data_IF_850195120710
#
_entry.id   IF_850195120710
#
_cell.length_a   1.000
_cell.length_b   1.000
_cell.length_c   1.000
_cell.angle_alpha   90.00
_cell.angle_beta   90.00
_cell.angle_gamma   90.00
#
_symmetry.space_group_name_H-M   'P 1'
#
loop_
_entity.id
_entity.type
_entity.pdbx_description
1 polymer ?
#
# COMPACT_ATOMS: atom_id res chain seq x y z
N UNK A 1 -14.88 -29.99 -10.93
CA UNK A 1 -13.46 -29.27 -10.66
C UNK A 1 -14.04 -28.50 -9.78
N UNK A 2 -13.43 -28.10 -9.00
CA UNK A 2 -13.40 -26.98 -7.88
C UNK A 2 -12.75 -25.49 -8.68
N UNK A 3 -13.34 -24.46 -8.72
CA UNK A 3 -12.62 -23.83 -9.33
C UNK A 3 -10.72 -23.39 -8.92
N UNK A 4 -9.93 -23.20 -9.91
CA UNK A 4 -8.51 -23.36 -9.02
C UNK A 4 -8.13 -21.61 -8.72
N UNK A 5 -9.08 -20.66 -9.09
CA UNK A 5 -9.05 -19.37 -8.62
C UNK A 5 -10.45 -19.31 -7.43
N UNK A 6 -10.37 -18.42 -6.55
CA UNK A 6 -11.10 -18.26 -5.48
C UNK A 6 -12.21 -17.32 -6.07
N UNK A 7 -13.42 -16.58 -5.48
CA UNK A 7 -14.77 -16.30 -6.43
C UNK A 7 -14.20 -14.84 -5.95
N UNK A 8 -13.32 -14.04 -4.96
CA UNK A 8 -12.82 -13.17 -5.01
C UNK A 8 -11.45 -12.69 -4.99
N UNK A 9 -10.34 -13.56 -5.76
CA UNK A 9 -9.48 -13.11 -6.31
C UNK A 9 -9.36 -12.45 -7.96
N UNK A 10 -10.52 -13.11 -8.68
CA UNK A 10 -10.26 -12.32 -9.82
C UNK A 10 -11.11 -10.62 -9.82
N UNK A 11 -11.71 -10.54 -8.98
CA UNK A 11 -12.56 -8.97 -8.75
C UNK A 11 -11.29 -8.08 -8.52
N UNK A 12 -9.83 -8.60 -7.13
CA UNK A 12 -9.10 -7.75 -6.84
C UNK A 12 -8.11 -7.87 -7.57
N UNK A 13 -7.73 -9.12 -8.90
CA UNK A 13 -6.78 -9.01 -9.79
C UNK A 13 -7.63 -8.20 -10.77
N UNK A 14 -8.68 -8.01 -11.38
CA UNK A 14 -9.55 -6.69 -11.89
C UNK A 14 -8.95 -5.44 -11.76
N UNK A 15 -9.50 -5.04 -10.77
CA UNK A 15 -8.56 -3.96 -9.74
C UNK A 15 -7.27 -3.54 -9.94
N UNK A 16 -6.34 -4.84 -10.15
CA UNK A 16 -4.68 -4.72 -10.25
C UNK A 16 -4.71 -4.18 -11.71
N UNK A 17 -5.20 -5.13 -12.56
CA UNK A 17 -5.65 -5.24 -13.97
C UNK A 17 -5.55 -3.89 -14.85
N UNK A 18 -7.00 -2.95 -13.97
CA UNK A 18 -7.17 -1.55 -14.31
C UNK A 18 -6.23 -0.09 -14.15
N UNK A 19 -5.77 -1.06 -13.35
CA UNK A 19 -4.86 0.31 -12.72
C UNK A 19 -4.14 1.10 -13.70
N UNK A 20 -3.70 0.31 -14.37
CA UNK A 20 -2.28 0.90 -15.47
C UNK A 20 -3.15 1.81 -16.25
N UNK A 21 -4.35 1.48 -16.64
CA UNK A 21 -5.10 2.33 -17.61
C UNK A 21 -6.07 3.30 -17.09
N UNK A 22 -6.07 3.09 -15.65
CA UNK A 22 -7.03 4.57 -15.24
C UNK A 22 -6.04 5.69 -14.84
N UNK A 23 -4.54 5.07 -14.45
CA UNK A 23 -3.58 5.93 -14.13
C UNK A 23 -3.09 6.62 -15.19
N UNK A 24 -3.29 6.42 -16.23
CA UNK A 24 -2.63 7.44 -17.73
C UNK A 24 -3.96 8.24 -17.78
N UNK A 25 -5.30 8.02 -17.21
CA UNK A 25 -6.27 9.54 -17.28
C UNK A 25 -5.50 10.67 -15.99
N UNK A 26 -5.00 11.49 -16.56
CA UNK A 26 -4.54 12.90 -16.06
C UNK A 26 -4.62 13.34 -14.96
N UNK A 27 -6.31 13.43 -14.68
CA UNK A 27 -6.63 13.69 -13.37
C UNK A 27 -6.15 12.63 -12.17
N UNK A 28 -7.05 10.93 -13.01
CA UNK A 28 -6.75 10.20 -12.18
C UNK A 28 -5.81 10.02 -11.10
N UNK A 29 -4.92 9.50 -12.36
CA UNK A 29 -3.18 9.62 -12.37
C UNK A 29 -2.97 10.59 -11.19
N UNK A 30 -3.05 11.97 -10.86
CA UNK A 30 -3.02 13.02 -10.05
C UNK A 30 -3.73 12.54 -8.89
N UNK A 31 -4.81 11.97 -8.90
CA UNK A 31 -5.44 11.85 -7.63
C UNK A 31 -4.87 10.16 -6.75
N UNK A 32 -4.78 9.47 -7.67
CA UNK A 32 -4.02 8.23 -7.22
C UNK A 32 -2.67 8.21 -6.55
N UNK A 33 -1.47 9.06 -7.36
CA UNK A 33 -0.45 9.52 -7.07
C UNK A 33 -0.65 10.15 -5.69
N UNK A 34 -1.19 11.36 -5.47
CA UNK A 34 -1.58 12.21 -4.11
C UNK A 34 -2.00 11.31 -3.20
N UNK A 35 -2.81 10.42 -3.47
CA UNK A 35 -3.54 9.47 -2.38
C UNK A 35 -1.92 8.56 -2.15
N UNK A 36 -1.58 7.71 -3.17
CA UNK A 36 0.22 6.88 -2.27
C UNK A 36 1.31 8.07 -1.55
N UNK A 37 1.26 9.52 -1.94
CA UNK A 37 1.93 9.88 -0.90
C UNK A 37 1.45 10.58 0.40
N UNK A 38 0.26 10.69 0.63
CA UNK A 38 -0.79 10.20 1.58
C UNK A 38 -0.83 9.47 2.57
N UNK A 39 -0.27 8.39 1.93
CA UNK A 39 -0.54 6.88 2.77
C UNK A 39 1.16 6.31 2.88
N UNK A 40 2.14 7.31 2.14
CA UNK A 40 3.52 7.37 2.58
C UNK A 40 3.77 7.62 4.34
N UNK A 41 3.07 8.98 4.20
CA UNK A 41 3.37 10.01 5.52
C UNK A 41 2.55 9.46 6.33
N UNK A 42 1.56 8.96 6.43
CA UNK A 42 0.19 8.41 7.17
C UNK A 42 0.76 7.22 7.75
N UNK A 43 1.74 6.33 7.01
CA UNK A 43 2.26 4.91 7.53
C UNK A 43 3.26 5.54 8.43
N UNK A 44 4.18 6.30 7.76
CA UNK A 44 5.41 6.79 8.79
C UNK A 44 4.56 7.08 10.08
N UNK A 45 3.43 7.89 10.25
CA UNK A 45 2.76 8.32 12.33
C UNK A 45 2.55 7.47 12.35
N UNK A 46 1.49 6.20 11.98
CA UNK A 46 1.15 5.02 12.54
C UNK A 46 2.27 4.07 12.85
N UNK A 47 3.18 4.13 11.93
CA UNK A 47 4.61 2.90 12.96
C UNK A 47 5.16 4.08 13.58
N UNK A 48 5.01 5.20 13.89
CA UNK A 48 5.49 5.80 14.78
C UNK A 48 4.94 5.61 16.06
N UNK A 49 3.47 6.00 15.81
CA UNK A 49 2.55 5.65 17.25
C UNK A 49 3.01 4.43 18.25
N UNK A 50 2.64 3.27 17.01
CA UNK A 50 2.89 1.85 17.40
C UNK A 50 4.44 1.31 17.87
N UNK A 51 5.19 2.23 18.08
CA UNK A 51 6.41 2.30 18.86
C UNK A 51 6.81 2.99 19.38
N UNK A 52 5.74 3.95 20.49
CA UNK A 52 5.63 5.08 21.29
C UNK A 52 6.04 6.17 21.05
N UNK A 53 5.87 6.51 19.55
CA UNK A 53 6.25 7.62 19.38
C UNK A 53 4.90 8.42 19.66
N UNK A 54 4.90 9.84 18.48
CA UNK A 54 3.37 10.36 18.28
C UNK A 54 3.39 10.49 17.00
N UNK A 55 2.53 11.10 16.40
CA UNK A 55 2.58 11.77 15.06
C UNK A 55 1.72 12.93 14.96
N UNK A 56 2.26 13.99 15.08
CA UNK A 56 2.30 15.46 15.25
C UNK A 56 1.09 16.12 13.79
N UNK A 57 1.46 15.40 12.59
CA UNK A 57 1.01 16.22 11.30
C UNK A 57 1.98 15.59 10.49
N UNK A 58 1.63 15.83 9.36
CA UNK A 58 1.76 15.46 7.64
C UNK A 58 1.68 16.66 6.71
N UNK A 59 2.58 17.14 6.13
CA UNK A 59 2.44 17.66 4.59
C UNK A 59 2.61 17.23 3.23
N UNK A 60 1.75 17.76 2.41
CA UNK A 60 1.36 16.82 0.91
C UNK A 60 1.96 17.68 0.34
N UNK A 61 2.41 17.71 -0.74
CA UNK A 61 2.81 18.70 -1.88
C UNK A 61 2.74 18.33 -3.08
N UNK A 62 2.90 18.80 -4.31
CA UNK A 62 2.96 18.00 -5.67
C UNK A 62 4.42 16.97 -5.90
N UNK A 63 5.48 18.15 -5.20
CA UNK A 63 6.64 17.35 -5.05
C UNK A 63 7.12 16.29 -4.26
N UNK A 64 6.17 15.89 -3.38
CA UNK A 64 6.56 14.89 -2.13
C UNK A 64 5.67 14.92 -1.20
N UNK A 65 6.04 14.35 -0.06
CA UNK A 65 5.22 14.61 1.31
C UNK A 65 6.13 14.45 2.38
N UNK A 66 6.35 14.81 3.62
CA UNK A 66 6.60 14.47 4.81
C UNK A 66 5.81 14.48 5.84
N UNK A 67 6.47 13.78 6.89
CA UNK A 67 5.62 13.55 8.07
C UNK A 67 5.98 13.91 9.27
N UNK A 68 5.33 14.76 10.44
CA UNK A 68 6.04 14.95 11.80
C UNK A 68 5.99 14.01 12.77
N UNK A 69 7.07 13.42 13.53
CA UNK A 69 7.10 12.30 14.33
C UNK A 69 7.86 12.52 15.32
N UNK A 70 7.66 11.96 16.48
CA UNK A 70 8.47 12.24 17.58
C UNK A 70 9.57 11.41 17.58
N UNK A 71 9.69 10.06 17.05
CA UNK A 71 10.30 8.98 16.88
C UNK A 71 10.40 8.31 15.57
N UNK A 72 11.86 8.25 14.85
CA UNK A 72 11.98 7.27 13.41
C UNK A 72 13.01 6.48 14.06
N UNK A 73 12.95 5.12 13.73
CA UNK A 73 14.10 4.34 13.49
C UNK A 73 13.85 3.51 11.67
N UNK A 74 14.62 2.08 12.10
CA UNK A 74 14.08 1.75 10.13
C UNK A 74 13.22 1.01 10.23
N UNK A 75 12.43 0.71 11.39
CA UNK A 75 10.86 -0.06 10.83
C UNK A 75 10.20 0.96 10.43
N UNK A 76 10.24 2.49 11.04
CA UNK A 76 9.44 3.05 10.89
C UNK A 76 9.68 3.92 8.99
N UNK A 77 10.68 3.65 8.93
CA UNK A 77 11.51 4.40 7.40
C UNK A 77 10.78 4.09 6.60
N UNK A 78 10.87 2.45 6.51
CA UNK A 78 10.53 1.14 5.89
C UNK A 78 8.87 1.11 6.22
N UNK A 79 7.98 1.08 6.93
CA UNK A 79 6.89 0.98 6.81
C UNK A 79 6.05 0.81 5.99
N UNK A 80 6.07 2.50 5.43
CA UNK A 80 5.26 2.84 3.63
C UNK A 80 5.51 1.89 2.71
N UNK A 81 6.94 1.16 2.79
CA UNK A 81 7.48 0.63 1.32
C UNK A 81 6.83 -0.92 1.56
N UNK A 82 5.73 -1.09 2.79
CA UNK A 82 5.43 -3.14 2.90
C UNK A 82 4.11 -2.67 2.95
N UNK A 83 3.35 -1.68 3.89
CA UNK A 83 2.00 -1.69 4.32
C UNK A 83 1.27 -0.96 3.49
N UNK A 84 0.11 -1.37 2.57
CA UNK A 84 -0.20 -0.96 1.26
C UNK A 84 -1.76 -0.40 2.03
N UNK A 85 -1.86 0.72 2.62
CA UNK A 85 -3.01 1.27 3.27
C UNK A 85 -4.50 1.08 3.14
N UNK A 86 -4.79 1.84 1.43
CA UNK A 86 -5.95 1.81 1.12
C UNK A 86 -6.18 0.18 0.97
N UNK A 87 -4.97 -0.51 0.02
CA UNK A 87 -5.40 -1.79 -0.29
C UNK A 87 -5.98 -2.39 0.76
N UNK A 88 -5.32 -2.38 2.23
CA UNK A 88 -6.38 -3.30 3.62
C UNK A 88 -7.61 -2.36 4.13
N UNK A 89 -7.37 -1.04 3.48
CA UNK A 89 -8.99 -0.50 4.04
C UNK A 89 -10.23 -1.12 3.60
N UNK A 90 -9.73 -1.59 2.47
CA UNK A 90 -10.89 -1.82 1.28
C UNK A 90 -11.11 -2.76 1.68
N UNK A 91 -10.48 -3.83 1.87
CA UNK A 91 -10.37 -5.06 2.14
C UNK A 91 -10.85 -5.50 3.15
N UNK A 92 -10.81 -4.45 4.48
CA UNK A 92 -11.40 -5.12 5.91
C UNK A 92 -12.85 -4.35 5.49
N UNK A 93 -13.10 -3.15 4.60
CA UNK A 93 -14.62 -2.88 4.18
C UNK A 93 -15.53 -4.03 3.40
N UNK A 94 -14.83 -5.32 2.46
CA UNK A 94 -15.40 -5.97 2.01
C UNK A 94 -15.40 -7.12 3.63
N UNK A 95 -15.09 -7.18 4.19
CA UNK A 95 -15.51 -8.26 5.33
C UNK A 95 -16.44 -8.00 6.01
N UNK A 96 -17.11 -6.19 6.38
CA UNK A 96 -17.71 -5.33 7.22
C UNK A 96 -18.84 -5.43 6.22
N UNK A 97 -18.98 -5.92 4.59
CA UNK A 97 -20.16 -5.37 4.25
C UNK A 97 -20.90 -6.45 3.90
N UNK A 98 -22.32 -6.26 4.45
CA UNK A 98 -23.39 -7.76 4.41
C UNK A 98 -24.09 -7.04 3.14
N UNK A 99 -23.57 -5.64 2.51
CA UNK A 99 -24.53 -5.71 1.35
C UNK A 99 -23.65 -6.43 0.03
N UNK A 100 -24.24 -6.44 -1.28
CA UNK A 100 -23.86 -7.19 -2.41
C UNK A 100 -22.97 -6.02 -3.45
N UNK A 101 -22.35 -5.29 -2.41
CA UNK A 101 -21.11 -4.05 -3.34
C UNK A 101 -19.99 -5.06 -2.68
N UNK A 102 -19.41 -5.91 -2.11
CA UNK A 102 -18.10 -6.72 -1.94
C UNK A 102 -17.38 -6.74 -3.41
N UNK A 103 -17.84 -6.81 -4.61
CA UNK A 103 -16.83 -6.76 -5.58
C UNK A 103 -16.63 -5.46 -6.38
N UNK A 104 -17.25 -4.45 -5.59
CA UNK A 104 -16.39 -3.02 -5.74
C UNK A 104 -15.45 -2.75 -4.68
N UNK A 105 -15.68 -3.01 -3.48
CA UNK A 105 -14.34 -3.27 -2.53
C UNK A 105 -13.10 -3.87 -2.82
N UNK A 106 -13.75 -4.87 -3.53
CA UNK A 106 -12.30 -6.11 -3.68
C UNK A 106 -11.97 -5.54 -5.52
N UNK A 107 -12.32 -4.48 -6.12
CA UNK A 107 -12.06 -4.12 -7.12
C UNK A 107 -11.02 -2.77 -6.81
N UNK A 108 -11.68 -2.28 -5.78
CA UNK A 108 -10.77 -1.03 -5.36
C UNK A 108 -9.62 -1.48 -4.12
N UNK A 109 -9.76 -2.73 -3.75
CA UNK A 109 -8.40 -3.11 -3.33
C UNK A 109 -7.88 -3.37 -3.79
N UNK A 110 -8.18 -3.78 -5.11
CA UNK A 110 -7.17 -4.52 -5.97
C UNK A 110 -6.36 -3.18 -6.72
N UNK A 111 -7.56 -2.47 -7.35
CA UNK A 111 -7.07 -1.00 -7.92
C UNK A 111 -5.58 -0.29 -6.72
N UNK A 112 -6.03 0.03 -5.30
CA UNK A 112 -4.90 0.39 -4.62
C UNK A 112 -3.28 -0.02 -4.07
N UNK A 113 -3.88 -1.44 -4.71
CA UNK A 113 -2.78 -2.15 -4.56
C UNK A 113 -1.57 -2.08 -5.85
N UNK A 114 -2.24 -1.94 -7.33
CA UNK A 114 -1.35 -1.95 -8.13
C UNK A 114 -0.94 -0.81 -7.73
N UNK A 115 -1.65 0.44 -7.63
CA UNK A 115 -1.00 1.81 -7.35
C UNK A 115 -0.12 1.78 -6.00
N UNK A 116 0.12 1.19 -5.01
CA UNK A 116 0.74 0.83 -4.19
C UNK A 116 2.62 0.46 -4.98
N UNK A 117 1.93 -0.46 -5.48
CA UNK A 117 3.13 -1.26 -6.04
C UNK A 117 4.17 -0.75 -7.46
N UNK A 118 2.82 0.02 -7.96
CA UNK A 118 3.61 1.25 -8.58
C UNK A 118 4.47 2.58 -8.14
N UNK A 119 3.73 3.19 -7.02
CA UNK A 119 4.68 4.13 -6.34
C UNK A 119 5.43 3.78 -5.66
N UNK A 120 5.49 2.28 -5.09
CA UNK A 120 7.04 1.61 -4.48
C UNK A 120 8.11 1.96 -5.57
N UNK A 121 7.51 0.96 -6.87
CA UNK A 121 8.51 0.96 -7.49
C UNK A 121 9.67 2.02 -7.89
N UNK A 122 8.58 3.13 -8.32
CA UNK A 122 8.89 4.71 -8.60
C UNK A 122 9.67 5.09 -7.19
N UNK A 123 9.78 5.39 -6.56
CA UNK A 123 10.22 5.32 -4.79
C UNK A 123 11.88 4.55 -4.84
N UNK A 124 11.49 3.26 -5.29
CA UNK A 124 12.67 2.67 -5.39
C UNK A 124 13.78 3.54 -6.12
N UNK A 125 13.48 4.03 -7.13
CA UNK A 125 14.26 4.08 -8.49
C UNK A 125 14.77 5.37 -8.07
N UNK A 126 14.28 6.53 -7.39
CA UNK A 126 14.54 8.14 -7.20
C UNK A 126 15.86 7.79 -5.62
N UNK A 127 15.82 6.48 -5.34
CA UNK A 127 16.64 6.37 -3.96
C UNK A 127 16.16 7.37 -3.07
N UNK A 128 15.18 7.11 -2.54
CA UNK A 128 14.53 7.55 -1.55
C UNK A 128 15.21 8.26 -0.22
N UNK A 129 15.78 9.18 0.53
CA UNK A 129 16.04 9.59 1.35
C UNK A 129 15.48 8.34 3.11
N UNK A 130 14.29 7.84 3.09
CA UNK A 130 13.97 7.30 3.66
C UNK A 130 14.61 5.59 4.36
N UNK A 131 15.13 5.18 2.81
CA UNK A 131 15.50 3.95 2.13
C UNK A 131 17.30 4.46 2.72
N UNK A 132 17.90 4.96 1.88
CA UNK A 132 19.30 5.62 1.90
C UNK A 132 19.98 5.82 3.68
N UNK A 133 19.14 6.19 4.40
CA UNK A 133 19.58 6.86 5.65
C UNK A 133 19.15 5.78 6.33
N UNK A 134 18.78 4.82 5.96
CA UNK A 134 18.46 3.36 6.96
C UNK A 134 19.25 2.50 7.45
N UNK A 135 20.17 1.54 6.36
CA UNK A 135 20.92 0.86 6.11
C UNK A 135 21.69 0.49 4.88
N UNK A 136 22.28 -0.31 4.76
CA UNK A 136 23.01 -0.43 3.49
C UNK A 136 22.24 -0.93 2.57
N UNK A 137 21.94 -0.78 1.31
CA UNK A 137 20.74 -1.06 0.35
C UNK A 137 21.10 -2.96 0.00
N UNK A 138 22.15 -3.42 -0.25
CA UNK A 138 21.87 -4.92 0.23
C UNK A 138 21.84 -5.55 1.39
N UNK A 139 21.31 -4.84 2.53
CA UNK A 139 20.62 -5.56 3.64
C UNK A 139 18.84 -4.69 3.27
N UNK A 140 18.60 -3.89 2.81
CA UNK A 140 17.30 -2.95 2.80
C UNK A 140 16.61 -3.88 2.14
N UNK A 141 16.94 -3.63 0.37
CA UNK A 141 16.52 -4.65 -0.25
C UNK A 141 16.13 -6.05 -0.02
N UNK A 142 16.72 -6.97 0.52
CA UNK A 142 16.09 -8.39 0.32
C UNK A 142 15.02 -8.44 1.52
N UNK A 143 14.93 -7.47 2.69
CA UNK A 143 13.91 -7.06 3.46
C UNK A 143 12.82 -6.75 2.83
N UNK A 144 12.87 -5.64 2.13
CA UNK A 144 11.59 -5.00 1.63
C UNK A 144 10.63 -5.89 0.40
N UNK A 145 11.92 -6.45 -0.06
CA UNK A 145 11.22 -8.02 -0.88
C UNK A 145 10.44 -9.26 0.09
N UNK A 146 11.22 -9.47 0.83
CA UNK A 146 10.32 -10.39 1.84
C UNK A 146 9.43 -10.01 2.89
N UNK A 147 9.04 -8.34 3.22
CA UNK A 147 8.00 -7.81 3.65
C UNK A 147 6.73 -7.69 2.42
N UNK A 148 7.15 -7.39 1.46
CA UNK A 148 5.88 -7.20 0.08
C UNK A 148 5.65 -8.83 -0.03
N UNK A 149 6.42 -9.88 0.00
CA UNK A 149 6.26 -11.20 -0.32
C UNK A 149 5.33 -11.58 0.61
N UNK A 150 5.55 -11.18 2.08
CA UNK A 150 4.55 -11.86 3.21
C UNK A 150 3.33 -11.02 3.08
N UNK A 151 3.24 -9.63 2.50
CA UNK A 151 1.85 -9.12 2.41
C UNK A 151 1.49 -9.54 1.19
N UNK A 152 1.83 -9.51 0.38
CA UNK A 152 1.16 -10.44 -1.17
C UNK A 152 0.67 -11.87 -0.75
N UNK A 153 1.51 -13.15 -0.18
CA UNK A 153 0.82 -14.12 1.16
C UNK A 153 -0.39 -14.19 1.40
N UNK A 154 -0.39 -12.83 2.44
CA UNK A 154 -1.34 -12.72 3.64
C UNK A 154 -2.38 -12.19 2.84
N UNK A 155 -2.83 -10.93 1.67
CA UNK A 155 -3.69 -10.96 0.75
C UNK A 155 -4.34 -12.35 0.05
N UNK A 156 -3.43 -12.63 -0.50
CA UNK A 156 -3.86 -14.24 -1.29
C UNK A 156 -4.46 -15.08 -0.18
N UNK A 157 -4.15 -14.88 0.79
CA UNK A 157 -5.04 -15.86 2.26
C UNK A 157 -5.90 -15.93 2.24
N UNK A 158 -6.23 -14.07 2.36
CA UNK A 158 -7.48 -13.48 3.35
C UNK A 158 -8.71 -13.80 1.94
N UNK A 159 -8.08 -13.21 0.36
CA UNK A 159 -8.90 -13.57 -0.73
C UNK A 159 -9.41 -14.76 -0.86
N UNK A 160 -8.77 -15.60 -0.54
CA UNK A 160 -9.31 -17.15 -0.76
C UNK A 160 -9.88 -17.47 0.31
N UNK A 161 -9.58 -17.01 1.67
CA UNK A 161 -10.86 -17.78 3.14
C UNK A 161 -11.61 -16.47 2.93
N UNK A 162 -12.29 -15.25 2.39
CA UNK A 162 -13.35 -14.73 2.31
C UNK A 162 -14.64 -15.67 2.02
N UNK A 163 -15.49 -14.99 3.09
CA UNK A 163 -17.00 -15.61 3.11
C UNK A 163 -17.79 -15.47 1.90
#
# INVERSE_FOLDING_TARGET
MKPILSPHLHWFLAGVCVYPFLSKIRMIGHTLHFLSVVEHEVIHGFAAVFLGGRFLGFRVTPYGGQADITKSNWFIRLAPYFCPLFTIAFLCLTLSSILDIRPVFLVSSGLFYGNFLSFNTSSLRVRQPDILNTAPLVLVYPVLIMLNLLVAFLLGFILFRLP
#
